data_IF_002697176337
#
_entry.id   IF_002697176337
#
_cell.length_a   1.000
_cell.length_b   1.000
_cell.length_c   1.000
_cell.angle_alpha   90.00
_cell.angle_beta   90.00
_cell.angle_gamma   90.00
#
_symmetry.space_group_name_H-M   'P 1'
#
loop_
_entity.id
_entity.type
_entity.pdbx_description
1 polymer ?
#
# COMPACT_ATOMS: atom_id res chain seq x y z
N UNK A 1 34.46 11.29 -53.89
CA UNK A 1 34.07 11.80 -52.08
C UNK A 1 34.37 11.08 -51.07
N UNK A 2 32.74 10.45 -51.29
CA UNK A 2 32.40 9.49 -49.81
C UNK A 2 33.62 8.32 -49.53
N UNK A 3 34.17 7.60 -50.58
CA UNK A 3 34.87 6.54 -50.32
C UNK A 3 36.14 7.20 -49.17
N UNK A 4 36.77 8.25 -50.34
CA UNK A 4 38.19 8.94 -49.82
C UNK A 4 37.98 9.64 -48.02
N UNK A 5 37.03 10.10 -47.97
CA UNK A 5 36.35 10.60 -46.63
C UNK A 5 36.39 9.38 -45.44
N UNK A 6 35.60 8.28 -46.19
CA UNK A 6 35.63 7.01 -45.13
C UNK A 6 37.33 6.48 -44.90
N UNK A 7 38.12 6.64 -45.79
CA UNK A 7 39.41 6.05 -45.95
C UNK A 7 40.21 6.51 -45.13
N UNK A 8 40.49 7.90 -45.00
CA UNK A 8 40.84 9.14 -44.50
C UNK A 8 40.28 9.09 -42.78
N UNK A 9 38.71 9.44 -42.55
CA UNK A 9 38.77 9.83 -41.15
C UNK A 9 37.68 8.61 -40.43
N UNK A 10 37.12 7.70 -41.48
CA UNK A 10 36.40 6.67 -40.76
C UNK A 10 34.66 7.56 -40.46
N UNK A 11 34.47 6.80 -39.48
CA UNK A 11 32.70 7.16 -39.51
C UNK A 11 33.02 8.02 -38.14
N UNK A 12 32.57 9.36 -38.05
CA UNK A 12 32.41 10.09 -37.46
C UNK A 12 31.17 11.19 -36.51
N UNK A 13 30.88 11.88 -35.77
CA UNK A 13 30.09 12.37 -35.31
C UNK A 13 30.56 14.15 -35.32
N UNK A 14 30.29 15.07 -36.18
CA UNK A 14 30.17 16.27 -35.87
C UNK A 14 29.44 17.13 -35.11
N UNK A 15 28.12 16.55 -35.01
CA UNK A 15 27.36 17.30 -34.03
C UNK A 15 26.22 16.16 -33.61
N UNK A 16 26.06 15.81 -32.53
CA UNK A 16 25.46 14.88 -31.97
C UNK A 16 24.28 14.40 -32.43
N UNK A 17 23.51 13.70 -32.64
CA UNK A 17 21.97 13.36 -32.62
C UNK A 17 21.40 13.15 -31.35
N UNK A 18 20.81 13.71 -30.38
CA UNK A 18 19.93 13.37 -29.35
C UNK A 18 18.80 12.62 -29.81
N UNK A 19 18.55 11.59 -29.41
CA UNK A 19 17.23 10.97 -29.48
C UNK A 19 16.59 10.84 -28.29
N UNK A 20 15.39 11.79 -27.79
CA UNK A 20 13.97 11.81 -26.86
C UNK A 20 13.25 10.51 -27.31
N UNK A 21 11.86 10.15 -26.14
CA UNK A 21 11.25 9.71 -26.55
C UNK A 21 9.53 9.83 -25.43
N UNK A 22 8.70 10.28 -26.22
CA UNK A 22 7.70 10.63 -24.98
C UNK A 22 6.22 9.81 -25.62
N UNK A 23 5.48 9.59 -25.19
CA UNK A 23 4.01 9.25 -25.17
C UNK A 23 3.36 10.41 -26.27
N UNK A 24 2.50 9.95 -27.31
CA UNK A 24 2.18 11.08 -28.21
C UNK A 24 0.81 11.50 -27.53
N UNK A 25 0.91 12.99 -27.72
CA UNK A 25 -0.15 13.96 -26.90
C UNK A 25 -1.65 13.97 -27.17
N UNK A 26 -1.19 13.07 -28.86
CA UNK A 26 -2.85 13.18 -29.47
C UNK A 26 -3.47 11.69 -29.49
N UNK A 27 -2.58 10.40 -29.06
CA UNK A 27 -3.11 9.76 -28.99
C UNK A 27 -2.11 8.24 -28.23
N UNK A 28 -2.43 8.37 -27.07
CA UNK A 28 -1.34 7.54 -26.26
C UNK A 28 -1.27 5.96 -26.20
N UNK A 29 -1.68 5.95 -27.21
CA UNK A 29 -1.48 4.40 -27.87
C UNK A 29 -0.08 4.42 -28.80
N UNK A 30 0.38 5.38 -29.10
CA UNK A 30 1.52 5.39 -29.84
C UNK A 30 2.96 6.29 -29.02
N UNK A 31 4.08 6.18 -29.28
CA UNK A 31 4.83 7.35 -29.06
C UNK A 31 5.91 7.77 -29.57
N UNK A 32 6.43 8.83 -29.20
CA UNK A 32 6.73 9.35 -30.48
C UNK A 32 8.94 9.74 -30.10
N UNK A 33 9.52 9.48 -31.09
CA UNK A 33 10.52 9.11 -31.04
C UNK A 33 10.95 11.09 -31.64
N UNK A 34 11.55 11.16 -30.46
CA UNK A 34 11.92 12.85 -31.29
C UNK A 34 13.42 13.05 -31.38
N UNK A 35 13.72 13.29 -32.28
CA UNK A 35 15.52 13.50 -33.03
C UNK A 35 16.20 14.81 -33.37
N UNK A 36 17.05 14.97 -32.49
CA UNK A 36 17.23 16.18 -32.56
C UNK A 36 18.25 16.69 -34.00
N UNK A 37 18.88 17.85 -33.80
CA UNK A 37 19.31 18.41 -35.19
C UNK A 37 20.68 18.02 -35.00
N UNK A 38 21.14 17.12 -36.03
CA UNK A 38 22.90 16.62 -35.89
C UNK A 38 23.33 16.40 -37.29
N UNK A 39 24.59 16.05 -37.01
CA UNK A 39 25.45 16.41 -38.15
C UNK A 39 26.41 14.74 -37.93
N UNK A 40 26.41 13.74 -38.60
CA UNK A 40 27.48 12.96 -38.68
C UNK A 40 27.79 12.43 -40.30
N UNK A 41 28.85 11.49 -40.21
CA UNK A 41 29.53 10.71 -41.50
C UNK A 41 29.61 9.62 -41.18
N UNK A 42 28.68 8.66 -42.39
CA UNK A 42 28.91 7.69 -41.50
C UNK A 42 29.03 6.54 -43.44
N UNK A 43 30.03 5.77 -43.20
CA UNK A 43 30.37 5.43 -44.92
C UNK A 43 31.10 6.64 -45.60
N UNK A 44 31.22 7.51 -45.13
CA UNK A 44 31.97 8.79 -45.72
C UNK A 44 31.17 9.54 -46.21
N UNK A 45 29.12 8.61 -46.26
CA UNK A 45 28.35 10.01 -46.66
C UNK A 45 27.86 10.93 -45.50
N UNK A 46 27.08 12.10 -46.00
CA UNK A 46 27.05 13.08 -44.95
C UNK A 46 25.14 12.69 -44.21
N UNK A 47 25.28 12.54 -43.05
CA UNK A 47 23.85 12.09 -42.54
C UNK A 47 23.88 13.63 -41.55
N UNK A 48 22.44 14.31 -42.19
CA UNK A 48 22.29 15.95 -41.63
C UNK A 48 20.85 16.10 -41.33
N UNK A 49 20.30 17.09 -40.17
CA UNK A 49 19.53 16.88 -40.46
C UNK A 49 19.47 18.54 -39.46
N UNK A 50 19.32 19.77 -39.79
CA UNK A 50 18.73 20.89 -39.92
C UNK A 50 17.25 21.73 -38.79
N UNK A 51 16.45 20.31 -38.75
CA UNK A 51 15.73 20.64 -37.33
C UNK A 51 15.25 19.72 -36.77
N UNK A 52 14.53 19.21 -36.09
CA UNK A 52 13.75 18.79 -34.92
C UNK A 52 12.80 17.71 -36.18
N UNK A 53 13.52 16.12 -35.66
CA UNK A 53 12.24 15.18 -36.93
C UNK A 53 11.68 14.34 -35.59
N UNK A 54 10.20 14.11 -35.14
CA UNK A 54 9.33 13.24 -34.91
C UNK A 54 8.86 12.33 -35.62
N UNK A 55 9.16 10.78 -35.34
CA UNK A 55 8.14 9.61 -35.95
C UNK A 55 7.54 8.87 -34.68
N UNK A 56 6.24 9.06 -35.19
CA UNK A 56 5.07 8.42 -34.48
C UNK A 56 5.41 6.80 -34.59
N UNK A 57 5.29 6.20 -33.73
CA UNK A 57 5.63 5.16 -34.26
C UNK A 57 3.76 4.15 -32.79
N UNK A 58 3.36 2.98 -33.07
CA UNK A 58 2.53 2.03 -31.87
C UNK A 58 3.68 1.59 -31.15
N UNK A 59 2.85 2.28 -29.86
CA UNK A 59 3.75 1.22 -28.51
C UNK A 59 3.41 -0.22 -28.66
N UNK A 60 4.50 -0.94 -28.37
CA UNK A 60 4.30 -1.94 -28.45
C UNK A 60 3.54 -3.03 -26.98
N UNK A 61 2.10 -3.70 -27.80
CA UNK A 61 1.31 -3.96 -26.70
C UNK A 61 1.58 -5.54 -26.47
N UNK A 62 2.46 -6.32 -26.73
CA UNK A 62 2.41 -7.41 -26.73
C UNK A 62 2.10 -7.84 -25.23
N UNK A 63 1.96 -9.02 -24.74
CA UNK A 63 1.26 -9.37 -23.37
C UNK A 63 1.27 -10.70 -23.50
N UNK A 64 2.02 -11.17 -22.13
CA UNK A 64 2.54 -12.53 -21.95
C UNK A 64 1.52 -12.78 -20.68
N UNK A 65 1.42 -14.23 -20.25
CA UNK A 65 0.93 -14.73 -19.13
C UNK A 65 1.73 -15.41 -17.84
N UNK A 66 1.96 -15.21 -17.26
CA UNK A 66 2.37 -16.07 -16.45
C UNK A 66 1.27 -16.48 -15.06
N UNK A 67 1.04 -18.03 -14.50
CA UNK A 67 0.55 -18.36 -13.66
C UNK A 67 0.81 -18.66 -12.46
N UNK A 68 0.30 -18.90 -11.59
CA UNK A 68 0.15 -19.54 -10.19
C UNK A 68 1.49 -18.82 -9.76
N UNK A 69 1.90 -17.19 -10.22
CA UNK A 69 2.71 -16.98 -9.41
C UNK A 69 2.77 -16.50 -7.89
N UNK A 70 3.71 -16.30 -6.95
CA UNK A 70 3.29 -16.36 -5.64
C UNK A 70 4.35 -15.36 -5.41
N UNK A 71 3.82 -14.44 -4.08
CA UNK A 71 4.82 -13.38 -3.50
C UNK A 71 3.91 -13.99 -1.94
N UNK A 72 4.98 -13.95 -0.97
CA UNK A 72 5.35 -14.02 0.34
C UNK A 72 4.62 -12.95 0.97
N UNK A 73 3.45 -12.93 1.69
CA UNK A 73 2.80 -11.87 2.52
C UNK A 73 3.56 -11.36 3.68
N UNK A 74 4.87 -10.85 3.58
CA UNK A 74 6.04 -10.98 4.64
C UNK A 74 5.90 -9.23 5.28
N UNK A 75 4.89 -9.18 6.29
CA UNK A 75 5.09 -7.99 6.72
C UNK A 75 5.31 -8.17 8.60
N UNK A 76 5.98 -7.33 9.27
CA UNK A 76 6.57 -7.48 10.48
C UNK A 76 5.79 -6.59 11.65
N UNK A 77 6.64 -5.59 12.29
CA UNK A 77 6.21 -4.58 13.60
C UNK A 77 5.48 -5.92 14.62
N UNK A 78 5.83 -6.61 14.76
CA UNK A 78 5.37 -7.05 15.85
C UNK A 78 5.70 -7.01 17.41
N UNK A 79 4.89 -7.20 18.33
CA UNK A 79 5.53 -7.54 20.10
C UNK A 79 4.81 -9.28 20.35
N UNK A 80 5.85 -9.50 21.42
CA UNK A 80 5.19 -10.62 21.86
C UNK A 80 4.47 -10.20 22.85
N UNK A 81 3.69 -10.44 23.74
CA UNK A 81 3.09 -10.02 24.97
C UNK A 81 2.40 -12.07 25.99
N UNK A 82 2.53 -11.57 26.59
CA UNK A 82 2.62 -12.95 27.67
C UNK A 82 0.52 -12.94 27.88
N UNK A 83 0.39 -14.65 27.61
CA UNK A 83 -1.11 -14.91 28.22
C UNK A 83 -1.14 -14.87 29.84
N UNK A 84 0.12 -15.10 30.74
CA UNK A 84 0.16 -15.40 31.58
C UNK A 84 -0.99 -14.18 33.14
N UNK A 85 -0.74 -13.00 32.50
CA UNK A 85 -1.76 -11.98 32.90
C UNK A 85 -2.93 -12.00 32.82
N UNK A 86 -3.67 -12.15 31.29
CA UNK A 86 -4.96 -11.73 30.95
C UNK A 86 -5.50 -12.97 29.96
N UNK A 87 -4.34 -13.63 29.80
CA UNK A 87 -4.97 -14.77 28.37
C UNK A 87 -4.70 -14.24 26.95
N UNK A 88 -5.86 -14.91 26.26
CA UNK A 88 -5.94 -14.37 25.12
C UNK A 88 -5.83 -12.82 24.51
N UNK A 89 -5.21 -12.42 23.57
CA UNK A 89 -5.35 -10.58 23.39
C UNK A 89 -6.75 -10.88 22.43
N UNK A 90 -7.94 -10.73 22.71
CA UNK A 90 -8.86 -10.16 22.89
C UNK A 90 -9.53 -9.08 21.94
N UNK A 91 -8.46 -8.74 20.92
CA UNK A 91 -8.50 -7.19 20.06
C UNK A 91 -8.89 -7.01 19.35
N UNK A 92 -10.25 -5.95 19.21
CA UNK A 92 -10.74 -5.75 17.60
C UNK A 92 -9.66 -5.31 16.78
N UNK A 93 -10.16 -5.37 15.32
CA UNK A 93 -9.02 -5.02 14.40
C UNK A 93 -8.99 -3.36 14.17
N UNK A 94 -7.91 -3.17 14.47
CA UNK A 94 -7.55 -1.99 14.56
C UNK A 94 -7.75 -0.98 15.57
N UNK A 95 -8.09 -1.51 16.32
CA UNK A 95 -8.39 -0.77 17.93
C UNK A 95 -7.30 -0.10 18.42
N UNK A 96 -7.21 1.45 18.83
CA UNK A 96 -6.13 2.34 19.43
C UNK A 96 -5.77 1.23 20.66
N UNK A 97 -4.67 1.20 21.13
CA UNK A 97 -4.20 0.21 22.16
C UNK A 97 -3.01 1.18 22.80
N UNK A 98 -3.28 1.45 24.18
CA UNK A 98 -2.56 2.42 24.85
C UNK A 98 -1.09 1.61 24.98
N UNK A 99 0.02 2.31 24.75
CA UNK A 99 1.67 1.48 25.17
C UNK A 99 2.21 2.22 26.66
N UNK A 100 2.07 1.25 26.87
CA UNK A 100 2.50 2.14 28.92
C UNK A 100 3.66 1.76 29.14
N UNK A 101 4.04 2.33 30.54
CA UNK A 101 5.14 1.58 31.19
C UNK A 101 5.43 1.23 32.19
N UNK A 102 4.48 0.71 32.37
CA UNK A 102 4.46 -0.28 34.25
C UNK A 102 3.97 -2.18 33.01
N UNK A 103 3.92 -2.92 34.07
CA UNK A 103 3.42 -4.36 34.07
C UNK A 103 2.30 -4.16 35.04
N UNK A 104 2.18 -3.47 35.42
CA UNK A 104 1.22 -3.23 36.57
C UNK A 104 -0.36 -2.34 35.76
N UNK A 105 -1.43 -2.50 36.59
CA UNK A 105 -2.44 -1.40 37.10
C UNK A 105 -1.65 0.09 37.09
N UNK A 106 -2.06 0.67 36.14
CA UNK A 106 -1.80 2.33 36.48
C UNK A 106 -0.37 2.76 36.11
N UNK A 107 0.23 1.88 35.27
CA UNK A 107 1.37 2.54 34.02
C UNK A 107 0.79 3.74 33.97
N UNK A 108 1.92 4.59 33.27
CA UNK A 108 1.70 5.86 32.44
C UNK A 108 1.16 5.40 30.84
N UNK A 109 0.30 5.65 30.37
CA UNK A 109 0.54 5.55 28.81
C UNK A 109 1.46 6.71 28.35
N UNK A 110 2.04 5.81 27.29
CA UNK A 110 3.72 6.67 27.24
C UNK A 110 3.78 6.95 25.85
N UNK A 111 2.42 6.16 24.95
CA UNK A 111 2.24 5.99 23.40
C UNK A 111 1.01 5.33 23.26
N UNK A 112 0.33 5.35 21.64
CA UNK A 112 -0.53 4.45 21.51
C UNK A 112 -0.23 3.89 20.20
N UNK A 113 -0.71 2.39 19.66
CA UNK A 113 -0.41 1.76 18.72
C UNK A 113 -1.80 1.30 18.45
N UNK A 114 -1.96 0.56 16.93
CA UNK A 114 -3.00 -0.40 16.62
C UNK A 114 -2.95 -1.76 16.80
N UNK A 115 -3.85 -2.69 16.58
CA UNK A 115 -3.37 -3.83 16.49
C UNK A 115 -3.84 -4.60 14.57
N UNK A 116 -3.34 -5.10 13.98
CA UNK A 116 -3.94 -5.43 12.51
C UNK A 116 -3.76 -7.01 12.81
N UNK A 117 -2.75 -8.07 13.56
CA UNK A 117 -2.87 -8.96 13.26
C UNK A 117 -2.76 -9.75 14.46
N UNK A 118 -3.45 -10.55 14.95
CA UNK A 118 -2.77 -11.70 16.27
C UNK A 118 -2.48 -12.88 16.08
N UNK A 119 -1.03 -13.38 16.69
CA UNK A 119 -1.03 -14.68 16.07
C UNK A 119 -0.33 -15.70 17.52
N UNK A 120 -0.76 -16.76 17.46
CA UNK A 120 -0.51 -17.97 18.94
C UNK A 120 1.52 -17.85 19.01
N UNK A 121 2.18 -17.98 19.63
CA UNK A 121 3.15 -17.81 19.41
C UNK A 121 3.84 -19.21 21.01
N UNK A 122 3.42 -20.30 20.60
CA UNK A 122 3.45 -20.99 22.12
C UNK A 122 2.68 -20.86 23.05
N UNK A 123 2.70 -20.44 24.55
CA UNK A 123 2.20 -20.02 25.79
C UNK A 123 2.24 -18.30 25.36
N UNK A 124 2.46 -17.59 24.49
CA UNK A 124 2.58 -16.37 24.11
C UNK A 124 1.60 -15.44 23.22
N UNK A 125 1.33 -14.76 22.70
CA UNK A 125 1.14 -14.26 21.47
C UNK A 125 2.14 -12.67 20.78
N UNK A 126 1.68 -12.63 19.61
CA UNK A 126 2.22 -12.09 18.68
C UNK A 126 1.23 -11.08 18.07
N UNK A 127 1.14 -9.57 18.47
CA UNK A 127 0.90 -8.80 18.10
C UNK A 127 1.41 -7.74 17.08
N UNK A 128 1.04 -7.73 15.70
CA UNK A 128 1.60 -7.02 14.73
C UNK A 128 0.75 -5.94 14.75
N UNK A 129 1.71 -5.00 14.96
CA UNK A 129 1.37 -3.06 15.16
C UNK A 129 1.43 -2.64 13.88
N UNK A 130 0.67 -1.39 14.01
CA UNK A 130 0.85 -0.26 13.17
C UNK A 130 0.31 1.05 13.58
N UNK A 131 0.52 2.22 13.06
CA UNK A 131 0.38 3.83 13.43
C UNK A 131 0.86 3.64 14.77
N UNK A 132 1.92 3.31 15.11
CA UNK A 132 2.84 3.76 16.51
C UNK A 132 2.86 4.99 16.60
N UNK A 133 2.69 5.47 18.05
CA UNK A 133 2.85 7.00 18.10
C UNK A 133 2.71 6.97 20.03
N UNK A 134 4.18 7.41 19.79
CA UNK A 134 5.44 7.80 21.44
C UNK A 134 4.54 9.31 21.57
N UNK A 135 4.50 9.53 23.23
CA UNK A 135 4.37 10.60 23.06
C UNK A 135 5.78 11.38 23.37
N UNK A 136 5.81 12.73 23.38
CA UNK A 136 6.42 13.41 23.24
C UNK A 136 8.04 13.20 24.59
N UNK A 137 8.83 12.78 24.27
CA UNK A 137 10.21 12.91 24.84
C UNK A 137 10.13 11.18 25.29
N UNK A 138 8.89 10.56 25.36
CA UNK A 138 8.75 9.14 25.21
C UNK A 138 9.39 7.86 24.42
N UNK A 139 10.06 6.53 24.90
CA UNK A 139 10.69 5.91 23.83
C UNK A 139 10.01 4.32 23.92
N UNK A 140 9.58 4.23 22.65
CA UNK A 140 9.39 3.14 22.43
C UNK A 140 9.93 1.48 23.53
N UNK A 141 11.34 1.49 23.46
CA UNK A 141 11.67 0.49 24.67
C UNK A 141 11.54 0.72 26.06
N UNK A 142 10.55 1.30 26.59
CA UNK A 142 10.43 1.63 28.07
C UNK A 142 9.07 1.22 27.97
N UNK A 143 8.57 0.52 26.73
CA UNK A 143 6.82 0.25 27.08
C UNK A 143 6.92 -1.02 27.72
N UNK A 144 6.29 -1.59 28.43
CA UNK A 144 5.90 -2.90 29.40
C UNK A 144 4.74 -3.31 29.33
N UNK A 145 3.76 -2.94 28.67
CA UNK A 145 2.56 -3.63 28.58
C UNK A 145 1.72 -2.55 27.28
N UNK A 146 0.81 -3.23 27.17
CA UNK A 146 -0.17 -2.66 25.75
C UNK A 146 -1.74 -3.19 26.07
N UNK A 147 -2.93 -2.22 26.07
CA UNK A 147 -3.69 -2.58 26.77
C UNK A 147 -4.42 -1.18 25.91
N UNK A 148 -6.44 -1.94 25.96
CA UNK A 148 -7.40 -1.12 25.90
C UNK A 148 -7.61 -0.04 26.83
N UNK A 149 -7.33 -0.85 28.06
CA UNK A 149 -7.77 0.09 29.60
C UNK A 149 -6.39 -0.28 30.75
N UNK A 150 -6.73 0.38 31.97
CA UNK A 150 -5.70 0.00 33.05
C UNK A 150 -6.14 -1.49 33.63
N UNK A 151 -6.96 -2.34 32.83
CA UNK A 151 -7.57 -3.46 33.38
C UNK A 151 -7.24 -4.55 32.48
N UNK A 152 -7.60 -3.80 31.52
CA UNK A 152 -7.29 -4.82 29.82
C UNK A 152 -6.32 -4.71 29.40
N UNK A 153 -5.50 -5.27 29.65
CA UNK A 153 -3.79 -4.81 29.02
C UNK A 153 -3.06 -6.55 29.37
N UNK A 154 -2.07 -6.38 28.42
CA UNK A 154 -0.95 -7.93 28.29
C UNK A 154 0.11 -6.93 28.58
N UNK A 155 1.32 -8.19 29.42
CA UNK A 155 2.39 -7.63 29.21
C UNK A 155 3.30 -8.21 28.62
N UNK A 156 4.13 -6.99 27.42
CA UNK A 156 5.37 -7.82 26.83
C UNK A 156 6.27 -8.62 27.52
N UNK A 157 6.50 -9.62 26.55
CA UNK A 157 8.18 -10.08 26.58
C UNK A 157 8.89 -9.19 26.42
N UNK A 158 9.85 -9.32 27.34
CA UNK A 158 11.07 -7.70 27.34
C UNK A 158 12.30 -8.39 26.59
N UNK A 159 13.16 -8.14 25.82
CA UNK A 159 14.42 -8.21 25.50
C UNK A 159 15.33 -7.42 26.67
N UNK A 160 16.62 -8.01 27.62
CA UNK A 160 17.56 -7.31 28.45
C UNK A 160 16.46 -6.27 28.89
N UNK A 161 15.04 -5.98 29.59
CA UNK A 161 14.44 -5.49 30.01
C UNK A 161 13.88 -3.89 28.97
N UNK A 162 14.21 -4.71 27.90
CA UNK A 162 13.39 -3.27 26.80
C UNK A 162 12.26 -4.23 26.38
N UNK A 163 11.26 -2.72 25.15
CA UNK A 163 10.51 -3.65 24.46
C UNK A 163 11.03 -3.36 23.11
N UNK A 164 11.11 -4.50 22.06
CA UNK A 164 11.60 -4.71 21.07
C UNK A 164 10.89 -4.92 20.08
N UNK A 165 10.49 -4.28 18.96
CA UNK A 165 9.85 -4.06 17.58
C UNK A 165 10.37 -4.90 17.14
N UNK A 166 10.19 -6.70 16.99
CA UNK A 166 10.55 -7.48 15.89
C UNK A 166 10.23 -7.37 14.31
N UNK A 167 10.84 -7.55 13.53
CA UNK A 167 11.26 -7.31 11.65
C UNK A 167 9.91 -5.78 11.63
N UNK A 168 10.87 -4.96 12.80
CA UNK A 168 10.01 -3.95 12.32
C UNK A 168 10.44 -2.94 10.55
N UNK A 169 11.37 -3.89 9.95
CA UNK A 169 11.72 -2.99 8.68
C UNK A 169 10.79 -4.09 7.62
N UNK A 170 10.05 -4.59 7.77
CA UNK A 170 8.96 -5.42 6.79
C UNK A 170 7.54 -4.71 7.38
N UNK A 171 7.10 -3.38 7.55
CA UNK A 171 6.21 -2.75 8.22
C UNK A 171 4.99 -2.98 7.52
N UNK A 172 5.55 -2.63 5.94
CA UNK A 172 4.68 -2.17 4.97
C UNK A 172 4.37 -3.37 4.53
N UNK A 173 2.45 -2.77 3.82
CA UNK A 173 1.41 -3.79 3.50
C UNK A 173 1.51 -3.72 1.63
N UNK A 174 2.81 -3.58 1.01
CA UNK A 174 3.07 -3.67 -0.06
C UNK A 174 3.25 -4.07 -0.38
N UNK A 175 3.18 -5.91 -1.27
CA UNK A 175 3.61 -7.12 -1.45
C UNK A 175 4.46 -7.00 -3.48
N UNK A 176 5.73 -6.57 -3.09
CA UNK A 176 5.99 -6.57 -4.25
C UNK A 176 6.04 -7.45 -5.51
N UNK A 177 5.42 -7.54 -6.99
CA UNK A 177 4.87 -8.66 -7.82
C UNK A 177 5.98 -9.35 -8.16
N UNK A 178 6.27 -10.54 -8.42
CA UNK A 178 7.87 -11.30 -9.34
C UNK A 178 7.78 -10.07 -10.65
N UNK A 179 6.79 -10.17 -11.08
CA UNK A 179 7.33 -9.33 -12.38
C UNK A 179 7.18 -8.09 -12.47
N UNK A 180 7.81 -7.43 -13.85
CA UNK A 180 7.69 -5.68 -13.45
C UNK A 180 6.65 -5.49 -15.09
N UNK A 181 6.17 -4.60 -14.37
CA UNK A 181 5.45 -4.19 -16.19
C UNK A 181 3.30 -4.63 -15.71
N UNK A 182 3.45 -5.41 -14.56
CA UNK A 182 1.80 -6.08 -14.72
C UNK A 182 0.75 -5.39 -15.56
N UNK A 183 0.00 -5.80 -16.67
CA UNK A 183 -1.27 -5.11 -17.16
C UNK A 183 -2.32 -5.37 -16.04
N UNK A 184 -2.46 -6.84 -15.81
CA UNK A 184 -3.00 -6.85 -14.98
C UNK A 184 -3.46 -8.60 -14.09
N UNK A 185 -3.70 -8.53 -13.29
CA UNK A 185 -3.79 -9.40 -12.10
C UNK A 185 -5.24 -10.67 -12.02
N UNK A 186 -5.02 -11.61 -11.86
CA UNK A 186 -6.68 -12.59 -11.91
C UNK A 186 -6.37 -13.60 -10.87
N UNK A 187 -7.25 -14.14 -10.56
CA UNK A 187 -7.18 -15.77 -10.26
C UNK A 187 -6.29 -15.75 -8.58
N UNK A 188 -6.08 -14.34 -8.09
CA UNK A 188 -5.72 -14.36 -5.88
C UNK A 188 -6.43 -15.25 -5.42
N UNK A 189 -5.28 -16.23 -5.03
CA UNK A 189 -5.86 -16.69 -3.64
C UNK A 189 -4.92 -16.97 -2.45
N UNK A 190 -5.60 -16.17 -1.15
CA UNK A 190 -4.63 -15.50 0.36
C UNK A 190 -5.72 -16.30 1.21
N UNK A 191 -4.85 -16.44 2.10
CA UNK A 191 -5.13 -16.71 3.76
C UNK A 191 -5.45 -15.23 4.59
N UNK A 192 -6.44 -15.53 5.10
CA UNK A 192 -6.83 -13.97 6.09
C UNK A 192 -7.12 -14.72 7.12
N UNK A 193 -6.84 -14.04 8.44
CA UNK A 193 -7.58 -14.12 9.34
C UNK A 193 -9.23 -13.30 10.15
N UNK A 194 -9.84 -13.74 10.32
CA UNK A 194 -10.90 -13.37 10.94
C UNK A 194 -12.01 -14.00 12.07
N UNK A 195 -12.27 -13.00 12.50
CA UNK A 195 -12.64 -13.11 14.11
C UNK A 195 -13.91 -13.57 14.05
N UNK A 196 -14.78 -14.37 14.72
CA UNK A 196 -15.99 -14.88 14.85
C UNK A 196 -16.32 -15.03 16.81
N UNK A 197 -17.35 -14.45 17.01
CA UNK A 197 -17.95 -14.11 18.26
C UNK A 197 -19.07 -14.94 18.04
N UNK A 198 -19.02 -16.28 19.21
CA UNK A 198 -20.48 -17.35 19.08
C UNK A 198 -20.54 -17.72 20.53
N UNK A 199 -21.65 -18.70 20.50
CA UNK A 199 -22.00 -19.00 21.75
C UNK A 199 -21.92 -20.88 21.67
N UNK A 200 -21.66 -21.75 22.64
CA UNK A 200 -22.16 -22.95 22.15
C UNK A 200 -23.46 -23.39 22.61
N UNK A 201 -24.18 -24.31 22.70
CA UNK A 201 -25.67 -24.86 22.67
C UNK A 201 -24.94 -25.56 24.52
N UNK A 202 -26.49 -26.07 24.76
CA UNK A 202 -26.25 -26.86 26.29
C UNK A 202 -25.06 -28.17 26.11
N UNK A 203 -24.60 -28.54 24.70
CA UNK A 203 -23.46 -29.61 24.78
C UNK A 203 -22.30 -29.74 24.64
N UNK A 204 -22.00 -27.82 24.46
CA UNK A 204 -20.79 -27.65 24.15
C UNK A 204 -20.53 -27.27 23.07
N UNK A 205 -21.31 -27.27 22.10
CA UNK A 205 -21.27 -27.40 20.19
C UNK A 205 -21.48 -26.17 19.95
N UNK A 206 -20.78 -25.12 18.79
CA UNK A 206 -21.08 -24.25 17.57
C UNK A 206 -20.61 -24.50 16.52
N UNK A 207 -21.57 -23.76 15.74
CA UNK A 207 -21.06 -24.12 14.10
C UNK A 207 -20.53 -22.56 14.12
N UNK A 208 -19.47 -22.19 12.71
CA UNK A 208 -19.18 -21.43 12.06
C UNK A 208 -19.37 -21.36 10.59
N UNK A 209 -19.73 -20.59 10.15
CA UNK A 209 -20.03 -20.55 8.39
C UNK A 209 -19.65 -19.65 7.65
N UNK A 210 -18.90 -19.95 6.68
CA UNK A 210 -18.74 -18.93 6.03
C UNK A 210 -20.12 -18.85 4.31
N UNK A 211 -20.33 -17.46 4.04
CA UNK A 211 -21.11 -17.58 3.19
C UNK A 211 -20.99 -16.67 2.17
N UNK A 212 -19.44 -16.10 1.82
CA UNK A 212 -19.01 -16.53 0.27
C UNK A 212 -18.38 -17.32 -0.42
N UNK A 213 -18.81 -17.26 -1.50
CA UNK A 213 -18.48 -18.08 -2.71
C UNK A 213 -16.38 -17.82 -2.53
N UNK A 214 -16.25 -19.44 -2.60
CA UNK A 214 -14.32 -19.27 -2.77
C UNK A 214 -13.66 -19.68 -1.55
N UNK A 215 -14.53 -19.03 -0.30
CA UNK A 215 -14.06 -18.99 1.30
C UNK A 215 -14.31 -20.76 1.58
N UNK A 216 -13.28 -20.59 2.54
CA UNK A 216 -13.04 -22.18 3.14
C UNK A 216 -12.30 -21.88 4.45
N UNK A 217 -12.82 -22.84 5.30
CA UNK A 217 -11.71 -22.46 6.38
C UNK A 217 -10.25 -23.42 6.50
N UNK A 218 -9.25 -22.45 6.81
CA UNK A 218 -7.77 -23.06 6.61
C UNK A 218 -7.50 -23.99 7.95
N UNK A 219 -6.05 -24.44 8.12
CA UNK A 219 -5.64 -25.34 8.64
C UNK A 219 -6.36 -24.91 10.24
N UNK A 220 -7.58 -26.07 11.04
CA UNK A 220 -8.01 -25.27 12.30
C UNK A 220 -6.83 -25.45 13.39
N UNK A 221 -5.76 -26.12 13.24
CA UNK A 221 -4.81 -26.19 14.20
C UNK A 221 -4.23 -24.86 14.23
N UNK A 222 -4.41 -23.86 13.71
CA UNK A 222 -3.73 -22.64 13.58
C UNK A 222 -5.05 -21.26 14.52
N UNK A 223 -5.73 -22.01 14.35
CA UNK A 223 -6.91 -20.86 15.03
C UNK A 223 -6.39 -20.44 17.08
N UNK A 224 -7.01 -19.48 16.94
CA UNK A 224 -6.96 -18.97 18.51
C UNK A 224 -8.38 -18.56 19.04
N UNK A 225 -8.91 -19.54 19.86
CA UNK A 225 -9.89 -19.47 20.70
C UNK A 225 -9.79 -18.99 22.59
N UNK A 226 -10.71 -18.09 22.92
CA UNK A 226 -10.65 -17.75 24.17
C UNK A 226 -11.89 -17.87 24.32
N UNK A 227 -12.37 -18.01 25.61
CA UNK A 227 -13.78 -17.76 26.30
C UNK A 227 -13.26 -16.64 27.89
N UNK A 228 -13.69 -15.42 27.53
CA UNK A 228 -13.41 -14.44 27.96
C UNK A 228 -11.66 -13.96 28.17
N UNK A 229 -10.98 -14.15 29.11
CA UNK A 229 -9.71 -14.37 29.54
C UNK A 229 -8.97 -15.48 29.59
N UNK A 230 -9.98 -17.00 29.30
CA UNK A 230 -9.37 -18.18 28.94
C UNK A 230 -8.92 -18.62 27.64
N UNK A 231 -7.66 -19.40 27.67
CA UNK A 231 -8.01 -19.77 26.14
C UNK A 231 -8.47 -20.87 26.15
N UNK A 232 -8.68 -21.36 25.36
CA UNK A 232 -9.30 -23.10 24.74
C UNK A 232 -8.83 -23.25 23.93
N UNK A 233 -8.39 -24.76 24.22
CA UNK A 233 -7.57 -25.94 23.28
C UNK A 233 -8.61 -26.34 21.80
N UNK A 234 -7.78 -25.51 20.75
CA UNK A 234 -9.12 -25.95 19.53
C UNK A 234 -8.77 -27.86 18.96
N UNK A 235 -7.69 -28.16 19.13
CA UNK A 235 -6.69 -29.17 18.58
C UNK A 235 -7.59 -30.40 18.50
N UNK A 236 -7.97 -30.52 19.36
CA UNK A 236 -9.08 -32.10 19.59
C UNK A 236 -10.76 -31.40 19.59
N UNK A 237 -10.64 -30.23 19.26
CA UNK A 237 -12.47 -29.56 18.98
C UNK A 237 -12.87 -28.90 18.29
N UNK A 238 -12.04 -28.48 17.17
CA UNK A 238 -12.51 -28.10 16.21
C UNK A 238 -12.33 -28.87 14.90
N UNK A 239 -13.44 -29.21 13.83
CA UNK A 239 -13.51 -29.81 12.47
C UNK A 239 -14.07 -29.18 11.39
N UNK A 240 -13.63 -29.37 10.16
CA UNK A 240 -14.08 -28.40 9.11
C UNK A 240 -13.22 -27.29 8.60
N UNK A 241 -11.54 -28.04 8.43
CA UNK A 241 -10.87 -27.53 7.31
C UNK A 241 -10.98 -27.96 5.80
N UNK A 242 -10.73 -26.86 4.96
CA UNK A 242 -11.48 -26.96 3.44
C UNK A 242 -12.49 -27.24 3.30
N UNK A 243 -13.31 -26.35 4.41
CA UNK A 243 -15.25 -26.55 4.17
C UNK A 243 -15.66 -25.29 4.59
N UNK A 244 -16.38 -24.50 4.44
CA UNK A 244 -17.42 -23.46 4.85
C UNK A 244 -17.93 -23.56 5.60
N UNK A 245 -17.66 -24.03 6.49
CA UNK A 245 -18.64 -24.73 8.03
C UNK A 245 -17.81 -25.89 8.88
N UNK A 246 -17.66 -25.05 9.64
CA UNK A 246 -16.63 -25.65 10.71
C UNK A 246 -17.13 -25.87 12.19
N UNK A 247 -17.22 -27.05 12.86
CA UNK A 247 -17.72 -27.17 14.20
C UNK A 247 -16.55 -27.58 15.03
N UNK A 248 -17.51 -26.62 16.09
CA UNK A 248 -16.43 -26.89 17.41
C UNK A 248 -17.84 -26.98 18.74
N UNK A 249 -16.77 -28.51 19.51
CA UNK A 249 -16.88 -28.94 20.20
C UNK A 249 -16.47 -28.97 21.36
N UNK A 250 -16.41 -28.45 22.21
CA UNK A 250 -15.76 -28.21 23.58
C UNK A 250 -16.79 -27.97 25.07
N UNK A 251 -17.33 -29.63 25.64
CA UNK A 251 -18.29 -29.32 26.91
C UNK A 251 -18.12 -28.38 28.21
N UNK A 252 -16.83 -27.59 28.18
CA UNK A 252 -16.48 -26.92 28.99
C UNK A 252 -17.26 -25.27 28.92
N UNK A 253 -17.46 -25.19 27.96
CA UNK A 253 -17.92 -23.84 26.89
C UNK A 253 -19.07 -23.49 27.76
N UNK A 254 -19.87 -24.51 27.43
CA UNK A 254 -21.39 -24.50 27.85
C UNK A 254 -22.25 -23.28 28.18
N UNK A 255 -22.64 -22.77 26.92
CA UNK A 255 -23.84 -22.13 27.03
C UNK A 255 -23.02 -20.25 26.84
N UNK A 256 -21.73 -20.52 27.51
CA UNK A 256 -21.30 -19.57 27.55
C UNK A 256 -20.30 -18.64 25.95
N UNK A 257 -20.55 -17.23 25.94
CA UNK A 257 -20.04 -16.73 24.23
C UNK A 257 -18.34 -17.22 24.73
N UNK A 258 -18.12 -17.54 23.23
CA UNK A 258 -16.71 -17.00 22.65
C UNK A 258 -16.20 -16.73 21.89
N UNK A 259 -14.87 -16.34 21.45
CA UNK A 259 -14.74 -15.65 20.10
C UNK A 259 -13.11 -16.55 19.63
N UNK A 260 -13.32 -16.63 18.59
CA UNK A 260 -12.28 -17.54 17.36
C UNK A 260 -11.91 -16.72 16.40
N UNK A 261 -10.74 -16.26 16.67
CA UNK A 261 -9.23 -16.44 15.64
C UNK A 261 -9.45 -17.17 14.65
N UNK A 262 -9.77 -17.43 13.49
CA UNK A 262 -10.36 -18.12 12.11
C UNK A 262 -9.51 -18.27 11.04
N UNK A 263 -8.75 -19.18 10.41
CA UNK A 263 -8.08 -18.55 9.45
C UNK A 263 -8.65 -18.98 8.29
N UNK A 264 -9.28 -18.19 7.14
CA UNK A 264 -10.24 -18.34 6.06
C UNK A 264 -9.23 -18.42 4.74
N UNK A 265 -9.04 -19.56 3.91
CA UNK A 265 -8.54 -19.30 2.63
C UNK A 265 -9.63 -19.05 1.84
N UNK A 266 -9.63 -18.19 0.91
CA UNK A 266 -10.39 -16.80 -0.46
C UNK A 266 -9.00 -17.29 -1.60
N UNK A 267 -9.85 -18.17 -2.47
CA UNK A 267 -9.45 -19.05 -3.43
C UNK A 267 -9.89 -17.67 -4.86
N UNK A 268 -10.64 -16.54 -4.59
CA UNK A 268 -10.88 -15.65 -4.89
C UNK A 268 -11.05 -14.52 -4.51
N UNK A 269 -9.92 -13.79 -4.75
CA UNK A 269 -9.77 -12.27 -4.47
C UNK A 269 -10.09 -12.04 -5.05
N UNK A 270 -11.07 -10.13 -4.19
CA UNK A 270 -11.21 -9.27 -5.53
C UNK A 270 -10.64 -8.39 -5.50
N UNK A 271 -10.18 -7.40 -6.65
CA UNK A 271 -9.15 -6.26 -6.90
C UNK A 271 -10.31 -4.90 -6.41
N UNK A 272 -9.87 -3.79 -5.62
CA UNK A 272 -10.77 -2.83 -4.85
C UNK A 272 -10.55 -2.15 -5.68
N UNK A 273 -11.35 -1.41 -6.16
CA UNK A 273 -11.58 -0.12 -7.21
C UNK A 273 -11.43 0.70 -6.38
N UNK A 274 -10.64 1.78 -7.61
CA UNK A 274 -10.54 3.57 -7.16
C UNK A 274 -10.67 3.97 -8.53
N UNK A 275 -11.38 5.28 -8.02
CA UNK A 275 -12.24 6.37 -8.65
C UNK A 275 -11.27 7.73 -8.98
N UNK A 276 -11.28 8.07 -10.13
CA UNK A 276 -10.37 9.45 -9.87
C UNK A 276 -11.49 10.85 -10.05
N UNK A 277 -11.39 11.73 -8.31
CA UNK A 277 -12.18 12.54 -7.94
C UNK A 277 -11.42 13.84 -7.96
N UNK A 278 -12.30 15.06 -8.66
CA UNK A 278 -11.90 16.19 -8.32
C UNK A 278 -12.72 16.45 -6.90
N UNK A 279 -11.88 17.15 -6.08
CA UNK A 279 -12.44 18.16 -5.06
C UNK A 279 -11.54 19.43 -4.77
N UNK A 280 -12.52 20.00 -4.28
CA UNK A 280 -12.25 21.46 -3.39
C UNK A 280 -12.74 21.89 -1.92
N UNK A 281 -11.56 22.41 -1.50
CA UNK A 281 -11.97 22.83 -0.11
C UNK A 281 -11.38 24.25 0.27
N UNK A 282 -12.14 24.67 1.41
CA UNK A 282 -11.68 26.12 1.65
C UNK A 282 -11.40 26.12 3.03
N UNK A 283 -10.41 26.60 3.54
CA UNK A 283 -9.91 26.52 4.76
C UNK A 283 -10.26 27.68 5.56
N UNK A 284 -10.73 28.08 6.46
CA UNK A 284 -10.22 29.27 7.72
C UNK A 284 -9.55 29.57 8.42
N UNK A 285 -8.15 29.79 8.31
CA UNK A 285 -7.01 30.11 8.88
C UNK A 285 -7.41 29.68 10.62
N UNK A 286 -7.78 30.58 10.69
CA UNK A 286 -8.26 30.62 12.38
C UNK A 286 -9.04 29.30 13.39
N UNK A 287 -9.83 28.90 12.48
CA UNK A 287 -10.53 27.43 13.14
C UNK A 287 -10.29 26.25 12.27
N UNK A 288 -9.93 25.80 11.47
CA UNK A 288 -9.23 24.88 10.46
C UNK A 288 -7.91 24.58 10.19
N UNK A 289 -6.84 25.06 10.91
CA UNK A 289 -5.67 25.22 10.51
C UNK A 289 -4.90 24.13 12.23
N UNK A 290 -4.55 23.32 11.47
CA UNK A 290 -3.60 22.21 11.96
C UNK A 290 -2.38 23.34 12.82
N UNK A 291 -2.54 22.90 14.19
CA UNK A 291 -1.48 23.51 14.56
C UNK A 291 -0.96 22.79 15.83
N UNK A 292 0.62 22.93 16.11
CA UNK A 292 1.43 22.37 17.24
C UNK A 292 1.04 22.55 18.40
N UNK A 293 1.59 21.79 19.72
CA UNK A 293 1.36 21.95 20.99
C UNK A 293 1.58 23.48 21.66
N UNK A 294 2.18 24.33 21.10
CA UNK A 294 1.97 25.65 21.17
C UNK A 294 1.73 26.99 20.75
N UNK A 295 0.41 26.38 19.72
CA UNK A 295 -0.50 26.90 18.87
C UNK A 295 0.06 27.37 17.48
N UNK A 296 1.14 26.90 16.96
CA UNK A 296 1.86 27.34 16.11
C UNK A 296 0.94 26.66 14.79
N UNK A 297 0.95 27.63 13.72
CA UNK A 297 0.52 26.61 12.44
C UNK A 297 1.29 25.76 11.72
N UNK A 298 0.65 24.00 11.68
CA UNK A 298 1.75 23.94 11.04
C UNK A 298 1.57 23.09 9.76
N UNK A 299 -0.08 23.94 9.11
CA UNK A 299 -0.84 23.09 7.98
C UNK A 299 -2.20 23.01 8.21
N UNK A 300 -2.78 22.03 6.94
CA UNK A 300 -4.41 22.05 6.95
C UNK A 300 -4.56 20.10 6.58
N UNK A 301 -4.82 19.89 6.98
CA UNK A 301 -5.27 18.34 6.57
C UNK A 301 -6.60 18.21 5.83
N UNK A 302 -6.89 18.02 4.93
CA UNK A 302 -7.89 17.67 3.75
C UNK A 302 -8.65 16.29 4.54
N UNK A 303 -9.80 16.28 3.46
CA UNK A 303 -10.69 15.32 4.00
C UNK A 303 -11.29 14.62 3.37
N UNK A 304 -9.65 13.76 2.35
CA UNK A 304 -9.61 12.79 1.79
C UNK A 304 -8.27 12.19 1.77
N UNK A 305 -7.99 10.46 1.60
CA UNK A 305 -7.03 10.03 1.15
C UNK A 305 -6.88 10.11 0.09
N UNK A 306 -5.82 9.50 -0.26
CA UNK A 306 -5.45 9.06 -1.56
C UNK A 306 -5.19 10.22 -2.43
N UNK A 307 -4.53 11.20 -2.13
CA UNK A 307 -4.75 12.34 -3.31
C UNK A 307 -3.70 11.86 -4.45
N UNK A 308 -4.10 12.04 -5.59
CA UNK A 308 -3.51 11.94 -6.76
C UNK A 308 -2.65 13.33 -7.28
N UNK A 309 -3.02 14.30 -7.29
CA UNK A 309 -2.54 15.46 -7.67
C UNK A 309 -3.09 16.87 -7.26
N UNK A 310 -2.57 17.38 -6.45
CA UNK A 310 -2.56 19.30 -6.11
C UNK A 310 -2.59 19.77 -7.39
N UNK A 311 -4.26 20.70 -8.01
CA UNK A 311 -3.93 21.10 -8.87
C UNK A 311 -3.91 22.54 -9.07
N UNK A 312 -4.17 23.00 -7.73
CA UNK A 312 -4.44 25.02 -7.11
C UNK A 312 -4.18 25.06 -5.92
N UNK A 313 -3.45 25.83 -5.58
CA UNK A 313 -3.43 26.29 -4.23
C UNK A 313 -3.38 27.53 -3.84
N UNK A 314 -4.36 28.59 -3.35
CA UNK A 314 -4.71 30.15 -3.47
C UNK A 314 -5.23 30.61 -2.32
N UNK A 315 -4.51 32.19 -2.08
CA UNK A 315 -5.40 32.23 -1.41
C UNK A 315 -6.95 33.01 -1.36
N UNK A 316 -7.30 33.07 -0.19
CA UNK A 316 -8.89 33.08 0.01
C UNK A 316 -10.20 32.67 -0.75
N UNK A 317 -9.44 32.73 -2.14
CA UNK A 317 -10.61 31.81 -3.26
C UNK A 317 -9.98 31.21 -4.23
N UNK A 318 -11.28 30.93 -5.39
CA UNK A 318 -10.78 30.09 -6.68
C UNK A 318 -9.64 31.43 -7.73
N UNK A 319 -9.85 32.82 -7.40
CA UNK A 319 -9.38 34.13 -8.10
C UNK A 319 -8.19 34.61 -7.33
N UNK A 320 -7.97 33.61 -6.30
CA UNK A 320 -6.69 34.83 -5.26
C UNK A 320 -5.29 34.18 -5.95
N UNK A 321 -4.71 34.61 -5.44
CA UNK A 321 -2.77 34.66 -5.21
C UNK A 321 -2.14 33.13 -5.03
N UNK A 322 -1.23 32.79 -5.99
CA UNK A 322 -1.54 31.54 -5.77
C UNK A 322 -0.26 31.29 -5.20
N UNK A 323 -0.29 30.26 -4.08
CA UNK A 323 0.38 30.22 -2.43
C UNK A 323 0.91 28.87 -2.16
N UNK A 324 1.16 27.92 -3.45
CA UNK A 324 1.58 26.39 -3.50
C UNK A 324 3.05 26.63 -3.04
N UNK A 325 4.09 27.80 -2.98
CA UNK A 325 5.21 27.88 -2.54
C UNK A 325 5.98 27.75 -1.23
N UNK A 326 4.38 27.98 -0.53
CA UNK A 326 4.63 27.91 0.97
C UNK A 326 4.22 26.77 1.40
N UNK A 327 3.85 25.98 1.12
CA UNK A 327 3.58 24.74 1.34
C UNK A 327 4.20 23.61 0.78
N UNK A 328 4.30 22.37 1.50
CA UNK A 328 4.74 20.87 1.37
C UNK A 328 3.38 20.19 0.88
N UNK A 329 3.63 19.43 -0.15
CA UNK A 329 2.27 18.77 -0.40
C UNK A 329 2.17 17.38 0.27
N UNK A 330 1.33 16.55 1.05
CA UNK A 330 1.20 15.59 1.40
C UNK A 330 0.43 14.70 1.03
N UNK A 331 0.44 13.64 0.37
CA UNK A 331 -0.92 13.11 -0.32
C UNK A 331 -1.35 12.16 0.38
N UNK A 332 -1.29 11.92 1.54
CA UNK A 332 -1.66 11.00 2.34
C UNK A 332 -1.12 9.18 2.59
N UNK A 333 -0.49 8.93 1.62
CA UNK A 333 -0.33 7.55 1.88
C UNK A 333 1.00 7.14 2.55
N UNK A 334 1.12 6.18 3.23
CA UNK A 334 1.73 5.60 4.28
C UNK A 334 2.45 4.20 3.98
N UNK A 335 3.52 3.75 4.52
CA UNK A 335 4.13 2.89 4.76
C UNK A 335 2.91 1.41 4.47
N UNK A 336 1.92 1.78 5.56
CA UNK A 336 0.99 0.26 6.20
C UNK A 336 -0.32 1.22 6.26
N UNK A 337 -0.90 2.44 6.09
CA UNK A 337 -2.02 2.76 5.95
C UNK A 337 -2.49 3.83 4.20
N UNK A 338 -3.40 4.34 4.29
CA UNK A 338 -3.80 5.40 3.39
C UNK A 338 -4.11 6.61 5.01
N UNK A 339 -3.58 7.56 4.64
CA UNK A 339 -4.39 8.30 5.71
C UNK A 339 -4.52 10.06 4.97
N UNK A 340 -5.19 10.76 5.81
CA UNK A 340 -5.43 11.97 4.71
C UNK A 340 -4.82 12.69 4.39
N UNK A 341 -4.96 13.87 3.07
CA UNK A 341 -3.85 14.45 2.75
C UNK A 341 -3.52 15.47 3.42
N UNK A 342 -2.22 16.39 3.38
CA UNK A 342 -1.90 17.55 4.46
C UNK A 342 -1.43 18.57 2.98
N UNK A 343 -1.78 20.05 3.57
CA UNK A 343 -0.80 20.87 2.82
C UNK A 343 0.03 21.07 4.33
N UNK A 344 1.41 20.85 4.55
CA UNK A 344 2.15 21.37 5.01
C UNK A 344 3.05 22.60 5.32
N UNK A 345 2.76 23.43 6.33
CA UNK A 345 2.93 24.85 5.93
C UNK A 345 4.80 24.85 6.44
N UNK A 346 5.43 25.30 5.14
CA UNK A 346 6.74 25.42 5.49
C UNK A 346 7.27 26.03 6.53
N UNK A 347 8.08 25.99 7.18
CA UNK A 347 8.67 26.69 8.15
C UNK A 347 9.08 28.40 7.92
N UNK A 348 8.90 29.34 8.69
CA UNK A 348 8.90 30.48 8.60
C UNK A 348 7.72 31.51 7.89
N UNK A 349 7.03 30.33 7.11
CA UNK A 349 5.68 30.94 6.40
C UNK A 349 4.35 31.27 7.28
N UNK A 350 3.65 31.99 7.14
CA UNK A 350 2.34 32.29 7.19
C UNK A 350 0.97 32.07 6.50
N UNK A 351 0.33 31.54 6.45
CA UNK A 351 -0.52 31.26 5.24
C UNK A 351 -1.57 32.53 5.94
N UNK A 352 -2.80 32.81 4.50
CA UNK A 352 -3.69 34.00 4.56
C UNK A 352 -4.68 33.39 5.73
N UNK A 353 -5.62 34.46 5.86
CA UNK A 353 -6.86 34.01 6.87
C UNK A 353 -8.14 33.04 6.09
N UNK A 354 -7.88 32.50 4.87
CA UNK A 354 -8.02 31.51 3.91
C UNK A 354 -6.98 30.81 2.64
N UNK A 355 -7.46 29.28 2.45
CA UNK A 355 -6.62 28.68 1.75
C UNK A 355 -7.71 28.05 0.71
N UNK A 356 -7.89 28.32 -0.30
CA UNK A 356 -8.34 27.46 -1.23
C UNK A 356 -7.35 26.46 -2.05
N UNK A 357 -8.12 25.41 -1.98
CA UNK A 357 -7.57 24.06 -2.37
C UNK A 357 -8.43 23.13 -3.59
N UNK A 358 -7.94 22.96 -4.69
CA UNK A 358 -8.21 22.06 -5.30
C UNK A 358 -7.29 20.89 -5.93
N UNK A 359 -7.84 19.46 -5.84
CA UNK A 359 -7.08 18.66 -5.81
C UNK A 359 -7.82 17.50 -6.73
N UNK A 360 -7.17 16.44 -7.03
CA UNK A 360 -7.47 14.95 -7.61
C UNK A 360 -7.09 13.77 -6.42
N UNK A 361 -7.98 13.03 -6.11
CA UNK A 361 -7.54 11.71 -5.08
C UNK A 361 -8.57 10.84 -5.90
N UNK A 362 -7.77 9.24 -5.49
CA UNK A 362 -8.72 8.05 -5.71
C UNK A 362 -9.66 8.07 -4.32
N UNK A 363 -10.98 7.90 -4.61
CA UNK A 363 -11.44 7.50 -4.20
C UNK A 363 -12.18 5.82 -4.17
N UNK A 364 -12.23 5.26 -2.84
CA UNK A 364 -12.41 3.86 -3.23
C UNK A 364 -13.17 3.27 -2.82
N UNK A 365 -13.29 2.01 -3.81
CA UNK A 365 -14.42 0.85 -3.48
C UNK A 365 -14.65 0.66 -2.12
N UNK A 366 -16.13 0.32 -1.68
CA UNK A 366 -16.87 -0.09 -0.38
C UNK A 366 -15.93 -1.46 -0.51
N UNK A 367 -16.33 -2.57 -1.84
CA UNK A 367 -15.89 -3.92 -1.76
C UNK A 367 -14.61 -4.55 -2.26
N UNK A 368 -13.91 -5.65 -2.08
CA UNK A 368 -12.89 -5.58 -2.32
C UNK A 368 -11.43 -6.09 -1.35
N UNK A 369 -10.54 -7.16 -1.63
CA UNK A 369 -9.79 -7.17 -0.53
C UNK A 369 -8.21 -6.47 -0.72
N UNK A 370 -8.19 -6.14 -1.45
CA UNK A 370 -6.63 -5.50 -1.92
C UNK A 370 -6.40 -4.28 -3.03
N UNK A 371 -5.84 -3.41 -3.26
CA UNK A 371 -5.24 -2.36 -4.68
C UNK A 371 -4.54 -3.05 -5.22
N UNK A 372 -4.57 -3.17 -6.36
CA UNK A 372 -2.98 -3.29 -7.54
C UNK A 372 -3.18 -3.05 -8.58
N UNK A 373 -2.90 -3.47 -9.98
CA UNK A 373 -3.19 -2.68 -10.99
C UNK A 373 -4.19 -2.31 -11.86
N UNK A 374 -5.15 -3.83 -11.83
CA UNK A 374 -5.92 -3.55 -12.25
C UNK A 374 -7.07 -1.96 -11.38
N UNK A 375 -6.88 -2.07 -10.09
CA UNK A 375 -7.75 -0.47 -9.21
C UNK A 375 -7.34 0.12 -10.29
N UNK A 376 -6.76 0.92 -11.19
CA UNK A 376 -6.66 2.39 -11.81
C UNK A 376 -7.20 2.35 -13.70
N UNK A 377 -7.45 0.78 -13.46
CA UNK A 377 -8.08 0.91 -15.01
C UNK A 377 -9.24 1.84 -15.37
N UNK A 378 -8.62 2.79 -16.43
CA UNK A 378 -9.81 3.48 -17.01
C UNK A 378 -9.87 4.81 -15.95
N UNK A 379 -8.97 4.73 -15.42
CA UNK A 379 -8.95 6.20 -14.45
C UNK A 379 -7.87 7.13 -14.71
N UNK A 380 -6.54 6.37 -14.74
CA UNK A 380 -5.32 7.12 -15.31
C UNK A 380 -4.34 6.08 -16.44
N UNK A 381 -4.39 6.73 -16.79
CA UNK A 381 -3.33 5.87 -17.96
C UNK A 381 -1.90 5.10 -17.57
N UNK A 382 -1.39 4.26 -17.73
CA UNK A 382 -0.59 2.90 -17.45
C UNK A 382 0.70 3.57 -17.01
N UNK A 383 0.87 4.90 -17.70
CA UNK A 383 2.73 5.27 -17.10
C UNK A 383 1.99 6.43 -15.69
N UNK A 384 0.79 6.68 -15.46
CA UNK A 384 0.44 7.70 -14.72
C UNK A 384 0.42 7.16 -13.20
N UNK A 385 0.20 5.67 -13.53
CA UNK A 385 -0.18 4.95 -11.96
C UNK A 385 0.82 5.46 -10.92
N UNK A 386 0.55 6.09 -9.90
CA UNK A 386 1.22 6.46 -9.16
C UNK A 386 2.83 5.68 -8.43
N UNK A 387 3.49 6.39 -7.93
CA UNK A 387 4.83 6.22 -7.18
C UNK A 387 4.87 6.01 -5.82
N UNK A 388 5.20 5.37 -5.00
CA UNK A 388 4.93 6.06 -3.34
C UNK A 388 6.45 5.39 -3.07
N UNK A 389 6.49 6.80 -1.96
CA UNK A 389 8.46 6.84 -1.51
C UNK A 389 7.82 6.48 -0.11
N UNK A 390 8.27 5.16 -0.09
CA UNK A 390 8.52 4.44 1.61
C UNK A 390 9.17 5.76 2.22
N UNK A 391 9.31 5.37 3.72
CA UNK A 391 9.42 6.10 4.85
C UNK A 391 11.02 5.77 4.82
N UNK A 392 11.70 5.00 4.40
CA UNK A 392 13.29 4.53 3.75
C UNK A 392 13.92 5.35 2.64
N UNK A 393 12.87 5.67 2.07
CA UNK A 393 13.49 6.45 0.97
C UNK A 393 12.94 5.41 -0.75
N UNK A 394 12.65 4.46 -0.35
CA UNK A 394 12.70 3.30 -1.77
C UNK A 394 11.38 3.72 -2.73
N UNK A 395 11.21 3.82 -3.62
CA UNK A 395 10.59 4.59 -4.34
C UNK A 395 9.56 3.36 -5.39
N UNK A 396 8.09 2.64 -4.70
CA UNK A 396 7.62 2.01 -5.20
C UNK A 396 6.83 2.11 -6.06
N UNK A 397 6.79 1.53 -7.65
CA UNK A 397 5.28 2.00 -8.62
C UNK A 397 4.16 0.70 -7.98
N UNK A 398 2.87 1.45 -8.01
CA UNK A 398 1.86 1.19 -7.10
C UNK A 398 1.47 0.20 -8.02
N UNK A 399 1.71 0.12 -9.31
CA UNK A 399 1.51 -0.83 -10.29
C UNK A 399 2.20 -2.36 -10.27
N UNK A 400 3.31 -2.35 -9.61
CA UNK A 400 3.96 -3.45 -9.47
C UNK A 400 3.98 -3.93 -8.39
N UNK A 401 2.55 -3.77 -7.14
CA UNK A 401 2.63 -4.43 -5.87
C UNK A 401 1.10 -4.69 -5.67
N UNK A 402 0.61 -5.80 -4.81
CA UNK A 402 -0.80 -6.19 -4.47
C UNK A 402 -0.57 -5.21 -2.68
N UNK A 403 -1.59 -4.29 -2.51
CA UNK A 403 -1.67 -3.26 -1.71
C UNK A 403 -2.85 -3.56 -0.94
N UNK A 404 -2.70 -3.72 0.37
CA UNK A 404 -3.53 -4.53 1.47
C UNK A 404 -3.48 -3.08 2.22
N UNK A 405 -3.20 -2.04 2.01
CA UNK A 405 -3.21 -0.98 3.08
C UNK A 405 -4.67 -0.23 3.40
N UNK A 406 -4.89 -0.47 4.53
CA UNK A 406 -6.74 0.24 4.96
C UNK A 406 -6.55 1.43 4.65
N UNK A 407 -7.74 1.91 4.82
CA UNK A 407 -7.67 3.52 4.35
C UNK A 407 -8.74 4.21 5.38
N UNK A 408 -8.55 5.56 6.11
CA UNK A 408 -9.03 6.14 7.13
C UNK A 408 -10.09 6.88 6.42
N UNK A 409 -11.00 7.00 7.53
CA UNK A 409 -12.34 7.64 6.91
C UNK A 409 -12.10 9.62 6.66
N UNK A 410 -12.91 10.30 6.82
CA UNK A 410 -12.83 11.46 7.10
C UNK A 410 -12.15 12.26 7.89
N UNK A 411 -12.42 11.71 9.19
CA UNK A 411 -11.65 11.62 10.22
C UNK A 411 -10.29 12.06 10.72
N UNK A 412 -9.52 10.75 9.68
CA UNK A 412 -8.01 10.28 9.75
C UNK A 412 -8.37 9.51 10.56
N UNK A 413 -8.93 8.68 11.39
CA UNK A 413 -8.99 7.47 11.96
C UNK A 413 -10.27 5.98 11.19
N UNK A 414 -9.61 5.21 12.17
CA UNK A 414 -10.11 3.64 11.32
C UNK A 414 -11.52 3.30 11.98
N UNK A 415 -13.05 4.18 12.11
CA UNK A 415 -13.75 3.58 12.50
C UNK A 415 -15.06 3.62 11.37
N UNK A 416 -16.12 3.92 11.96
CA UNK A 416 -17.41 3.97 10.62
C UNK A 416 -16.80 4.88 9.13
N UNK A 417 -17.13 4.19 8.78
CA UNK A 417 -16.61 4.56 7.20
C UNK A 417 -15.18 4.63 6.61
N UNK A 418 -14.07 4.04 7.49
CA UNK A 418 -12.99 3.91 7.23
C UNK A 418 -13.28 2.28 6.20
N UNK A 419 -12.22 2.08 5.61
CA UNK A 419 -12.10 0.37 4.88
C UNK A 419 -11.34 -0.21 5.35
N UNK A 420 -11.51 -1.18 5.82
CA UNK A 420 -10.54 -2.45 6.53
C UNK A 420 -10.40 -3.18 5.69
N UNK A 421 -8.86 -3.77 4.95
CA UNK A 421 -9.03 -5.12 4.16
C UNK A 421 -8.86 -6.22 5.63
N UNK A 422 -9.43 -6.78 5.09
CA UNK A 422 -8.45 -8.41 6.00
C UNK A 422 -7.43 -8.81 5.33
N UNK A 423 -6.22 -8.94 5.86
CA UNK A 423 -5.11 -8.88 5.85
C UNK A 423 -4.80 -10.31 5.51
N UNK A 424 -3.29 -10.56 4.42
CA UNK A 424 -3.40 -12.07 4.64
C UNK A 424 -1.85 -12.19 5.95
N UNK A 425 -2.65 -13.28 5.97
CA UNK A 425 -1.69 -13.76 7.12
C UNK A 425 -0.05 -14.08 7.03
N UNK A 426 0.49 -13.63 7.96
CA UNK A 426 1.89 -13.08 8.15
C UNK A 426 2.71 -14.12 6.89
N UNK A 427 3.50 -14.13 6.46
CA UNK A 427 4.63 -15.05 6.00
C UNK A 427 3.62 -16.57 4.97
N UNK A 428 2.56 -15.72 4.41
CA UNK A 428 1.81 -16.77 4.21
C UNK A 428 2.24 -16.62 2.22
N UNK A 429 1.87 -17.43 1.79
CA UNK A 429 1.68 -17.30 -0.28
C UNK A 429 0.25 -16.87 -0.72
N UNK A 430 0.80 -15.25 -0.85
CA UNK A 430 -0.27 -15.08 -2.35
C UNK A 430 -0.04 -15.64 -3.44
N UNK A 431 -1.27 -16.29 -4.23
CA UNK A 431 -0.54 -17.30 -5.41
C UNK A 431 -2.04 -15.98 -6.32
N UNK A 432 -1.50 -16.08 -7.29
CA UNK A 432 -2.18 -15.06 -8.68
C UNK A 432 -1.28 -15.43 -10.34
N UNK A 433 -2.76 -15.18 -10.60
CA UNK A 433 -2.27 -15.35 -12.30
C UNK A 433 -2.00 -14.10 -12.59
N UNK A 434 -0.98 -13.43 -13.74
CA UNK A 434 -0.75 -12.08 -14.09
C UNK A 434 -0.67 -12.13 -15.87
N UNK A 435 -1.07 -11.20 -15.76
CA UNK A 435 -0.61 -10.40 -17.59
C UNK A 435 0.09 -9.33 -17.73
N UNK A 436 1.22 -9.07 -18.48
CA UNK A 436 2.05 -8.36 -18.26
C UNK A 436 2.72 -7.88 -19.55
N UNK A 437 3.33 -6.36 -19.57
CA UNK A 437 3.73 -6.09 -21.03
C UNK A 437 5.25 -6.52 -21.44
N UNK A 438 5.26 -7.23 -22.38
CA UNK A 438 6.78 -7.47 -22.45
C UNK A 438 7.17 -6.01 -23.11
N UNK A 439 8.85 -5.94 -23.05
CA UNK A 439 9.68 -5.10 -22.92
C UNK A 439 9.98 -5.06 -24.74
N UNK A 440 10.34 -4.16 -25.53
CA UNK A 440 10.61 -4.22 -27.06
C UNK A 440 11.81 -3.33 -27.17
N UNK A 441 12.85 -3.21 -27.79
CA UNK A 441 13.57 -2.68 -28.15
C UNK A 441 13.80 -2.03 -29.56
N UNK A 442 14.06 -0.83 -29.66
CA UNK A 442 13.53 -0.22 -31.11
C UNK A 442 15.12 0.84 -31.35
N UNK A 443 15.45 0.51 -32.41
CA UNK A 443 16.73 1.73 -33.02
C UNK A 443 16.06 2.74 -34.07
N UNK A 444 16.25 3.67 -34.34
CA UNK A 444 16.17 4.61 -35.28
C UNK A 444 17.45 4.72 -35.93
N UNK A 445 17.19 5.17 -37.31
CA UNK A 445 18.22 4.52 -38.21
C UNK A 445 17.93 5.22 -39.03
N UNK A 446 19.24 5.98 -39.43
CA UNK A 446 19.40 7.55 -40.67
C UNK A 446 19.89 6.16 -41.53
N UNK A 447 18.83 6.33 -43.58
CA UNK A 447 19.66 5.79 -44.61
C UNK A 447 20.76 7.16 -44.63
N UNK A 448 21.60 6.71 -46.11
CA UNK A 448 22.55 7.14 -46.90
C UNK A 448 21.68 8.61 -47.68
N UNK A 449 20.34 8.37 -47.50
CA UNK A 449 19.55 9.20 -48.54
C UNK A 449 18.89 10.64 -47.43
N UNK A 450 19.31 10.53 -46.25
CA UNK A 450 18.88 11.00 -45.22
C UNK A 450 17.65 10.91 -44.26
N UNK A 451 16.86 9.23 -44.59
CA UNK A 451 15.48 9.12 -44.42
C UNK A 451 15.42 8.27 -43.06
N UNK A 452 14.38 8.35 -42.46
CA UNK A 452 14.54 8.50 -41.15
C UNK A 452 13.22 7.11 -40.75
N UNK A 453 14.16 6.09 -39.90
CA UNK A 453 13.00 5.05 -39.60
C UNK A 453 13.49 4.77 -38.45
N UNK A 454 12.56 4.00 -37.76
CA UNK A 454 12.66 3.33 -36.70
C UNK A 454 12.57 1.97 -36.73
N UNK A 455 13.41 0.64 -36.72
CA UNK A 455 13.39 -0.25 -36.92
C UNK A 455 13.06 -1.12 -34.88
N UNK A 456 12.00 -1.54 -34.98
CA UNK A 456 11.65 -2.46 -33.46
C UNK A 456 12.14 -4.03 -34.05
N UNK A 457 12.60 -4.49 -33.00
CA UNK A 457 12.92 -5.93 -32.79
C UNK A 457 11.70 -6.50 -32.40
N UNK A 458 12.01 -7.79 -32.08
CA UNK A 458 10.94 -8.57 -31.56
C UNK A 458 10.62 -8.54 -29.87
N UNK A 459 9.53 -8.92 -29.08
CA UNK A 459 9.07 -8.29 -27.98
C UNK A 459 10.04 -9.59 -27.35
N UNK A 460 10.36 -8.89 -26.10
CA UNK A 460 11.95 -10.11 -25.62
C UNK A 460 10.98 -10.45 -24.25
N UNK A 461 10.85 -11.47 -23.81
CA UNK A 461 10.58 -12.50 -22.89
C UNK A 461 11.60 -12.75 -21.78
N UNK A 462 12.13 -11.59 -20.61
CA UNK A 462 13.26 -11.50 -19.85
C UNK A 462 12.12 -12.45 -18.56
#
# INVERSE_FOLDING_TARGET
MARRTKEESGDYIVKPFELLFETNDSDNTKVDFILSPGVAYVDGYRASRTGETVITVPKPRTISSENNQVVAANYGSYIIVSAANKGIPNINEFQIMNLRSAVTHGGSTIGTARVRHVEEDGANYRLYLFDIAMNAGQNFADVKSIGSSATDFWNLILEINKAVLKDAASSSLLFDLPTTRPQSISDISLTVQRRFSTTTNASGQATLSLTATGETFSDTTLWTMGAGDSAVDVTASVTGAGSQSASIVNGGLNQNPFEVLAYVNKSAGIVRSKTLTNRTQTFTTATQADSNGSGTITGFTLDKPDIFSFDTIKAVDSDGDDISAIFENDNGQRDDFYDLGRLKLISGNTPPASVYVKYKHFAHGAGGDFFGVNSYTGQVEYENIPNFTKADGQVINLRNVLDFRPVVNATGTFGSGAIINELPRPTDLITFDVNYYEGQAAKVVIDVNSGIRVVRGEADVE
#
